data_IF_114558102630
#
_entry.id   IF_114558102630
#
_cell.length_a   1.000
_cell.length_b   1.000
_cell.length_c   1.000
_cell.angle_alpha   90.00
_cell.angle_beta   90.00
_cell.angle_gamma   90.00
#
_symmetry.space_group_name_H-M   'P 1'
#
loop_
_entity.id
_entity.type
_entity.pdbx_description
1 polymer ?
#
# COMPACT_ATOMS: atom_id res chain seq x y z
N UNK A 1 14.06 15.43 24.91
CA UNK A 1 13.11 16.75 23.97
C UNK A 1 11.48 16.79 24.46
N UNK A 2 10.92 17.51 25.05
CA UNK A 2 9.26 17.65 25.07
C UNK A 2 8.63 17.46 23.79
N UNK A 3 7.86 16.40 23.97
CA UNK A 3 6.96 15.85 22.88
C UNK A 3 6.34 16.92 21.57
N UNK A 4 6.12 18.23 22.08
CA UNK A 4 5.51 19.29 22.16
C UNK A 4 6.77 19.90 20.45
N UNK A 5 7.82 20.13 21.23
CA UNK A 5 8.77 20.59 19.92
C UNK A 5 9.24 19.14 19.18
N UNK A 6 9.17 18.13 19.29
CA UNK A 6 9.14 17.05 17.97
C UNK A 6 7.90 17.10 16.69
N UNK A 7 6.55 17.36 17.65
CA UNK A 7 5.49 17.38 16.54
C UNK A 7 5.58 18.88 15.78
N UNK A 8 5.76 19.73 16.00
CA UNK A 8 6.08 20.92 15.45
C UNK A 8 7.52 21.18 14.20
N UNK A 9 8.02 20.40 14.50
CA UNK A 9 9.93 19.64 13.42
C UNK A 9 8.19 18.76 12.89
N UNK A 10 7.74 17.60 13.17
CA UNK A 10 7.25 17.10 11.58
C UNK A 10 6.19 17.95 11.17
N UNK A 11 5.43 18.67 11.55
CA UNK A 11 4.26 19.56 10.60
C UNK A 11 4.90 19.98 10.08
N UNK A 12 6.34 20.70 10.26
CA UNK A 12 7.04 21.81 9.31
C UNK A 12 7.51 20.96 8.38
N UNK A 13 8.39 19.74 8.48
CA UNK A 13 8.86 19.01 7.47
C UNK A 13 7.71 18.54 6.37
N UNK A 14 6.60 18.09 6.93
CA UNK A 14 4.98 17.41 6.30
C UNK A 14 4.70 18.65 5.15
N UNK A 15 4.84 19.89 6.05
CA UNK A 15 4.17 21.01 5.27
C UNK A 15 5.02 21.58 4.12
N UNK A 16 6.44 21.33 4.33
CA UNK A 16 7.41 22.05 3.54
C UNK A 16 7.53 20.84 2.31
N UNK A 17 7.40 18.75 2.38
CA UNK A 17 7.27 18.12 1.66
C UNK A 17 5.62 18.55 0.69
N UNK A 18 5.13 18.74 1.44
CA UNK A 18 3.49 19.64 0.86
C UNK A 18 3.94 20.63 -0.32
N UNK A 19 4.49 21.63 -0.14
CA UNK A 19 4.42 22.41 -0.32
C UNK A 19 5.38 23.24 -1.86
N UNK A 20 6.17 21.98 -1.73
CA UNK A 20 7.48 21.62 -2.28
C UNK A 20 7.34 21.15 -3.24
N UNK A 21 6.28 20.00 -3.42
CA UNK A 21 5.65 18.77 -4.53
C UNK A 21 4.50 19.48 -4.99
N UNK A 22 3.73 20.66 -3.95
CA UNK A 22 2.66 21.84 -5.10
C UNK A 22 3.14 22.55 -5.75
N UNK A 23 4.36 23.22 -5.33
CA UNK A 23 5.27 24.00 -6.03
C UNK A 23 6.06 23.20 -7.48
N UNK A 24 6.73 22.06 -7.09
CA UNK A 24 7.65 21.62 -8.25
C UNK A 24 6.15 20.23 -9.29
N UNK A 25 5.00 20.15 -8.82
CA UNK A 25 3.83 20.10 -9.58
C UNK A 25 3.46 20.50 -10.56
N UNK A 26 3.63 22.09 -9.57
CA UNK A 26 3.07 23.19 -10.52
C UNK A 26 3.77 23.93 -11.59
N UNK A 27 5.16 23.81 -11.72
CA UNK A 27 6.21 24.15 -12.37
C UNK A 27 6.62 22.89 -13.13
N UNK A 28 6.28 21.70 -13.45
CA UNK A 28 5.50 20.50 -14.03
C UNK A 28 4.65 20.51 -14.97
N UNK A 29 3.72 21.24 -14.22
CA UNK A 29 1.79 21.78 -14.89
C UNK A 29 2.55 22.80 -15.66
N UNK A 30 3.17 23.89 -15.41
CA UNK A 30 3.36 24.71 -16.20
C UNK A 30 4.37 24.65 -17.43
N UNK A 31 5.23 24.11 -17.11
CA UNK A 31 6.29 23.12 -17.92
C UNK A 31 5.49 22.61 -19.41
N UNK A 32 4.40 21.34 -18.67
CA UNK A 32 3.61 21.08 -19.63
C UNK A 32 2.10 21.43 -19.94
N UNK A 33 2.00 22.21 -19.74
CA UNK A 33 1.10 23.64 -20.28
C UNK A 33 1.19 24.43 -21.17
N UNK A 34 2.50 24.63 -21.55
CA UNK A 34 3.71 25.20 -22.55
C UNK A 34 3.54 24.34 -23.66
N UNK A 35 3.66 22.92 -23.33
CA UNK A 35 3.98 22.00 -24.25
C UNK A 35 3.00 21.07 -24.92
N UNK A 36 1.88 21.62 -24.51
CA UNK A 36 -0.02 20.91 -24.40
C UNK A 36 -0.02 19.89 -24.10
N UNK A 37 0.38 19.63 -23.20
CA UNK A 37 0.28 18.41 -22.26
C UNK A 37 -0.63 18.47 -20.92
N UNK A 38 -2.26 18.58 -20.45
CA UNK A 38 -2.90 18.36 -19.51
C UNK A 38 -3.07 16.93 -19.14
N UNK A 39 -2.82 16.90 -17.45
CA UNK A 39 -3.27 15.94 -17.12
C UNK A 39 -3.78 15.97 -15.48
N UNK A 40 -5.40 15.47 -15.26
CA UNK A 40 -5.33 14.91 -14.40
C UNK A 40 -5.89 13.77 -14.60
N UNK A 41 -5.80 12.24 -13.56
CA UNK A 41 -6.18 11.19 -14.17
C UNK A 41 -7.45 10.58 -14.68
N UNK A 42 -7.40 9.62 -15.48
CA UNK A 42 -6.53 8.57 -15.74
C UNK A 42 -6.07 8.89 -16.94
N UNK A 43 -5.19 8.80 -17.89
CA UNK A 43 -4.43 9.34 -19.13
C UNK A 43 -5.07 9.81 -19.96
N UNK A 44 -5.98 10.97 -20.12
CA UNK A 44 -6.20 11.28 -21.08
C UNK A 44 -4.90 12.43 -22.09
N UNK A 45 -4.90 11.20 -23.07
CA UNK A 45 -3.94 12.35 -23.99
C UNK A 45 -4.89 12.94 -25.01
N UNK A 46 -4.80 14.10 -25.06
CA UNK A 46 -5.38 14.96 -25.85
C UNK A 46 -4.11 15.73 -26.93
N UNK A 47 -3.77 14.09 -27.67
CA UNK A 47 -3.00 14.43 -29.10
C UNK A 47 -4.06 15.16 -30.32
N UNK A 48 -3.72 16.05 -31.05
CA UNK A 48 -4.35 16.91 -31.57
C UNK A 48 -5.31 16.06 -33.22
N UNK A 49 -5.82 14.20 -32.94
CA UNK A 49 -6.04 13.95 -33.60
C UNK A 49 -6.82 12.59 -32.38
N UNK A 50 -7.46 12.91 -30.91
CA UNK A 50 -8.05 11.63 -30.76
C UNK A 50 -8.04 12.02 -28.85
N UNK A 51 -8.44 11.46 -28.48
CA UNK A 51 -9.30 11.49 -26.88
C UNK A 51 -9.01 9.78 -26.84
N UNK A 52 -7.62 9.56 -26.00
CA UNK A 52 -7.42 7.81 -25.66
C UNK A 52 -7.90 7.64 -24.11
N UNK A 53 -8.95 6.83 -23.42
CA UNK A 53 -9.11 6.49 -22.78
C UNK A 53 -8.43 4.91 -22.17
N UNK A 54 -8.24 4.21 -20.86
CA UNK A 54 -7.89 3.16 -20.40
C UNK A 54 -8.74 2.55 -20.02
N UNK A 55 -9.07 1.56 -20.58
CA UNK A 55 -10.13 0.48 -20.12
C UNK A 55 -9.98 -0.35 -18.72
N UNK A 56 -10.27 -1.32 -18.09
CA UNK A 56 -10.05 -1.88 -16.90
C UNK A 56 -9.34 -2.90 -17.02
N UNK A 57 -8.67 -3.74 -18.11
CA UNK A 57 -7.69 -4.29 -18.01
C UNK A 57 -6.30 -3.61 -18.89
N UNK A 58 -6.54 -1.93 -19.23
CA UNK A 58 -5.19 -1.22 -19.25
C UNK A 58 -4.98 -1.15 -21.04
N UNK A 59 -5.97 -1.83 -22.12
CA UNK A 59 -6.29 -1.40 -23.02
C UNK A 59 -6.71 -0.02 -23.42
N UNK A 60 -6.18 0.37 -24.49
CA UNK A 60 -6.49 1.60 -24.85
C UNK A 60 -7.52 1.80 -25.93
N UNK A 61 -8.44 2.28 -25.63
CA UNK A 61 -9.35 3.15 -26.17
C UNK A 61 -9.10 4.49 -27.10
N UNK A 62 -9.37 4.37 -28.25
CA UNK A 62 -9.30 5.60 -29.12
C UNK A 62 -10.95 5.96 -29.30
N UNK A 63 -10.68 7.48 -28.60
CA UNK A 63 -12.41 7.93 -29.22
C UNK A 63 -11.70 8.73 -30.55
N UNK A 64 -12.59 8.95 -31.63
CA UNK A 64 -12.82 9.43 -32.26
C UNK A 64 -13.39 11.04 -32.38
N UNK A 65 -12.64 12.33 -31.83
CA UNK A 65 -13.16 13.44 -31.56
C UNK A 65 -13.89 13.76 -32.87
N UNK A 66 -13.97 13.42 -33.98
CA UNK A 66 -15.20 13.55 -35.12
C UNK A 66 -16.55 12.63 -34.63
N UNK A 67 -16.55 12.10 -33.97
CA UNK A 67 -17.66 11.60 -33.18
C UNK A 67 -18.76 12.05 -32.23
N UNK A 68 -17.93 13.09 -31.71
CA UNK A 68 -18.28 13.33 -30.42
C UNK A 68 -19.29 14.96 -30.61
N UNK A 69 -19.17 16.05 -31.77
CA UNK A 69 -19.57 16.57 -31.82
C UNK A 69 -21.47 16.76 -31.70
N UNK A 70 -21.34 17.22 -30.22
CA UNK A 70 -22.50 17.52 -30.06
C UNK A 70 -23.44 16.39 -28.40
N UNK A 71 -22.65 15.76 -28.17
CA UNK A 71 -22.92 14.71 -27.27
C UNK A 71 -21.77 14.60 -25.81
N UNK A 72 -22.36 15.22 -24.37
CA UNK A 72 -21.82 15.37 -23.33
C UNK A 72 -22.12 13.58 -23.14
N UNK A 73 -20.18 13.38 -23.40
CA UNK A 73 -19.18 11.82 -22.88
C UNK A 73 -19.67 12.16 -21.48
N UNK A 74 -20.12 11.30 -20.74
CA UNK A 74 -20.14 11.01 -19.01
C UNK A 74 -18.58 9.81 -18.81
N UNK A 75 -17.74 10.41 -19.00
CA UNK A 75 -16.31 9.48 -18.34
C UNK A 75 -17.05 9.33 -17.01
N UNK A 76 -16.75 8.04 -16.56
CA UNK A 76 -16.58 7.19 -15.39
C UNK A 76 -15.50 6.69 -15.00
N UNK A 77 -14.68 7.23 -13.96
CA UNK A 77 -13.23 6.74 -13.51
C UNK A 77 -14.12 5.15 -13.31
N UNK A 78 -13.54 4.00 -13.53
CA UNK A 78 -13.44 3.08 -13.17
C UNK A 78 -11.40 2.57 -12.36
N UNK A 79 -12.20 2.07 -11.26
CA UNK A 79 -10.81 1.45 -10.91
C UNK A 79 -10.46 0.79 -11.52
N UNK A 80 -9.15 0.41 -11.17
CA UNK A 80 -7.98 -0.23 -12.05
C UNK A 80 -8.03 -2.08 -11.79
N UNK A 81 -7.94 -2.61 -12.70
CA UNK A 81 -7.78 -4.26 -12.22
C UNK A 81 -6.63 -4.59 -11.42
N UNK A 82 -6.65 -5.00 -10.10
CA UNK A 82 -5.57 -5.06 -9.17
C UNK A 82 -4.43 -5.39 -9.41
N UNK A 83 -4.22 -6.35 -10.44
CA UNK A 83 -3.16 -6.74 -10.92
C UNK A 83 -2.48 -6.21 -11.42
N UNK A 84 -2.65 -5.33 -12.40
CA UNK A 84 -2.04 -3.87 -12.99
C UNK A 84 -2.01 -2.95 -12.30
N UNK A 85 -2.93 -2.84 -11.29
CA UNK A 85 -2.28 -1.69 -9.78
C UNK A 85 -0.91 -2.43 -8.96
N UNK A 86 -1.25 -3.10 -8.88
CA UNK A 86 0.17 -4.21 -8.08
C UNK A 86 1.14 -3.93 -9.25
N UNK A 87 1.66 -4.05 -10.40
CA UNK A 87 2.91 -3.93 -10.73
C UNK A 87 3.17 -2.57 -11.40
N UNK A 88 2.08 -1.75 -11.47
CA UNK A 88 1.61 -0.27 -11.30
C UNK A 88 2.89 0.18 -10.19
N UNK A 89 2.51 -0.13 -8.97
CA UNK A 89 2.81 0.40 -7.79
C UNK A 89 4.35 -0.28 -7.59
N UNK A 90 4.79 -1.25 -7.42
CA UNK A 90 5.79 -2.20 -7.51
C UNK A 90 6.81 -1.56 -8.58
N UNK A 91 6.76 -1.13 -9.78
CA UNK A 91 7.58 -0.03 -10.56
C UNK A 91 7.43 1.19 -10.18
N UNK A 92 6.81 1.59 -9.29
CA UNK A 92 7.14 2.89 -8.71
C UNK A 92 8.25 2.83 -7.26
N UNK A 93 8.90 2.02 -7.21
CA UNK A 93 9.19 1.98 -5.84
C UNK A 93 10.45 0.67 -6.40
N UNK A 94 10.47 -0.35 -6.84
CA UNK A 94 11.05 -1.23 -7.43
C UNK A 94 12.34 -1.27 -8.36
N UNK A 95 12.84 0.36 -7.66
CA UNK A 95 14.26 0.73 -8.27
C UNK A 95 15.66 1.23 -7.54
N UNK A 96 16.49 1.30 -7.93
CA UNK A 96 17.85 1.45 -7.23
C UNK A 96 17.10 2.86 -6.68
N UNK A 97 18.14 3.04 -5.00
CA UNK A 97 17.82 4.54 -4.57
C UNK A 97 18.15 6.05 -5.41
N UNK A 98 18.87 5.82 -6.26
CA UNK A 98 19.64 6.95 -7.10
C UNK A 98 18.25 7.28 -8.26
N UNK A 99 17.52 5.97 -8.73
CA UNK A 99 16.32 6.21 -9.42
C UNK A 99 15.14 6.98 -9.10
N UNK A 100 14.96 6.41 -7.68
CA UNK A 100 13.86 7.20 -6.79
C UNK A 100 13.28 8.89 -7.11
N UNK A 101 12.29 9.44 -6.92
CA UNK A 101 12.33 10.61 -6.90
C UNK A 101 12.76 11.45 -6.13
N UNK A 102 12.65 12.83 -6.14
CA UNK A 102 13.83 13.43 -5.10
C UNK A 102 12.54 13.75 -4.31
N UNK A 103 11.02 13.21 -4.00
CA UNK A 103 10.03 13.08 -2.76
C UNK A 103 10.26 11.83 -2.19
N UNK A 104 10.67 10.79 -3.07
CA UNK A 104 10.82 9.67 -2.49
C UNK A 104 11.93 9.51 -1.38
N UNK A 105 12.84 9.66 -1.67
CA UNK A 105 14.14 10.30 -1.35
C UNK A 105 14.38 10.96 -0.40
N UNK A 106 13.58 12.67 -0.30
CA UNK A 106 13.19 12.55 0.83
C UNK A 106 12.02 11.85 2.19
N UNK A 107 11.08 11.49 1.09
CA UNK A 107 10.63 10.71 2.85
C UNK A 107 10.89 9.82 2.89
N UNK A 108 12.06 8.76 2.33
CA UNK A 108 13.04 7.81 3.17
C UNK A 108 13.49 8.51 4.25
N UNK A 109 14.70 9.62 3.82
CA UNK A 109 15.05 10.60 4.77
C UNK A 109 14.45 10.94 6.01
N UNK A 110 13.24 11.21 5.82
CA UNK A 110 12.39 12.05 6.87
C UNK A 110 11.80 10.89 7.56
N UNK A 111 11.30 10.12 7.01
CA UNK A 111 10.97 8.65 7.81
C UNK A 111 12.46 7.70 9.01
N UNK A 112 13.07 7.93 8.25
CA UNK A 112 14.53 7.47 9.25
C UNK A 112 14.99 8.18 10.16
N UNK A 113 14.79 9.77 9.90
CA UNK A 113 14.79 10.67 11.27
C UNK A 113 14.03 10.12 12.35
N UNK A 114 12.91 10.51 11.86
CA UNK A 114 11.18 10.13 12.46
C UNK A 114 11.31 8.93 13.42
N UNK A 115 11.33 8.11 12.93
CA UNK A 115 11.76 6.40 13.76
C UNK A 115 12.83 6.68 14.69
N UNK A 116 14.38 6.91 14.29
CA UNK A 116 15.53 6.49 15.00
C UNK A 116 15.27 7.80 16.34
N UNK A 117 14.76 9.16 16.23
CA UNK A 117 14.46 9.92 17.62
C UNK A 117 13.27 9.28 17.80
N UNK A 118 12.46 9.00 17.89
CA UNK A 118 11.26 8.05 18.25
C UNK A 118 11.84 7.00 18.99
N UNK A 119 12.75 6.23 17.94
CA UNK A 119 12.72 4.15 18.69
C UNK A 119 12.94 4.19 20.53
N UNK A 120 13.18 5.45 20.94
CA UNK A 120 13.78 4.81 22.50
C UNK A 120 12.48 5.11 23.26
N UNK A 121 11.23 5.77 22.57
CA UNK A 121 9.83 6.46 23.13
C UNK A 121 8.98 5.68 22.90
N UNK A 122 8.73 4.30 21.93
CA UNK A 122 7.47 4.06 21.34
C UNK A 122 6.90 2.90 22.47
N UNK A 123 6.76 3.19 22.93
CA UNK A 123 5.24 2.72 24.05
C UNK A 123 4.03 3.41 23.10
N UNK A 124 3.12 2.79 22.50
CA UNK A 124 2.19 3.31 21.85
C UNK A 124 1.14 3.89 22.82
N UNK A 125 1.02 3.22 24.10
CA UNK A 125 0.08 3.77 25.44
C UNK A 125 0.57 5.12 25.78
N UNK A 126 1.90 5.79 25.66
CA UNK A 126 1.87 6.87 25.77
C UNK A 126 3.01 7.94 24.82
N UNK A 127 3.42 7.36 23.68
CA UNK A 127 3.92 7.92 22.61
C UNK A 127 3.40 8.01 21.36
N UNK A 128 2.84 7.35 20.50
CA UNK A 128 2.56 7.59 19.72
C UNK A 128 0.78 7.94 19.66
N UNK A 129 1.17 9.21 19.17
CA UNK A 129 -0.24 10.07 18.99
C UNK A 129 -0.72 10.20 17.67
N UNK A 130 -2.26 10.26 17.37
CA UNK A 130 -2.82 9.45 16.00
C UNK A 130 -2.01 10.56 15.01
N UNK A 131 -1.74 11.94 15.36
CA UNK A 131 -0.71 12.76 14.12
C UNK A 131 0.25 12.22 14.10
N UNK A 132 1.14 11.55 14.73
CA UNK A 132 2.64 11.01 14.09
C UNK A 132 2.27 9.62 13.08
N UNK A 133 1.55 8.74 14.22
CA UNK A 133 0.49 7.76 12.94
C UNK A 133 0.18 8.18 11.56
N UNK A 134 -0.59 9.39 11.52
CA UNK A 134 -0.62 9.78 9.95
C UNK A 134 0.23 10.56 9.54
N UNK A 135 1.35 11.05 9.41
CA UNK A 135 2.60 11.37 9.26
C UNK A 135 3.12 9.91 8.39
N UNK A 136 3.43 8.75 9.37
CA UNK A 136 4.16 8.02 9.07
C UNK A 136 3.31 7.12 7.68
N UNK A 137 2.14 7.03 8.20
CA UNK A 137 1.22 7.15 6.66
C UNK A 137 0.91 7.75 5.57
N UNK A 138 1.80 8.76 5.47
CA UNK A 138 2.07 9.67 4.84
C UNK A 138 3.08 9.45 4.11
N UNK A 139 4.24 9.70 5.21
CA UNK A 139 5.39 8.77 3.95
C UNK A 139 5.46 7.45 3.50
N UNK A 140 5.21 6.76 4.07
CA UNK A 140 4.61 5.28 3.54
C UNK A 140 4.58 5.04 2.35
N UNK A 141 3.57 5.85 2.12
CA UNK A 141 2.68 5.93 0.99
C UNK A 141 3.26 6.39 -0.13
N UNK A 142 4.15 7.67 0.03
CA UNK A 142 5.36 8.50 -0.55
C UNK A 142 5.86 7.52 -1.00
N UNK A 143 6.94 6.45 -0.16
CA UNK A 143 7.70 5.88 -0.57
C UNK A 143 7.82 4.18 -1.62
N UNK A 144 6.34 3.91 -1.41
CA UNK A 144 5.89 2.41 -1.60
C UNK A 144 4.60 2.66 -2.44
N UNK A 145 3.59 3.52 -2.90
CA UNK A 145 2.04 3.50 -2.92
C UNK A 145 1.85 4.68 -3.96
N UNK A 146 2.35 4.55 -5.01
CA UNK A 146 2.14 5.16 -6.22
C UNK A 146 2.74 7.03 -5.84
N UNK A 147 3.41 7.15 -5.24
CA UNK A 147 4.32 8.55 -5.01
C UNK A 147 3.40 9.94 -4.61
N UNK A 148 4.20 10.99 -5.04
CA UNK A 148 3.82 12.08 -4.69
C UNK A 148 2.07 12.79 -4.52
N UNK A 149 1.17 11.88 -5.00
CA UNK A 149 -0.23 12.12 -4.50
C UNK A 149 -0.68 11.02 -3.70
N UNK A 150 -0.66 11.19 -2.15
CA UNK A 150 -1.30 9.98 -1.34
C UNK A 150 -2.64 9.86 -1.34
N UNK A 151 -3.17 8.73 -0.99
CA UNK A 151 -4.59 8.45 -0.43
C UNK A 151 -4.85 9.56 1.42
N UNK A 152 -5.60 10.70 1.12
CA UNK A 152 -6.28 10.68 2.40
C UNK A 152 -7.02 9.43 3.39
N UNK A 153 -6.04 9.38 4.49
CA UNK A 153 -6.44 7.56 5.20
C UNK A 153 -6.45 8.35 6.63
N UNK A 154 -7.34 7.64 7.11
CA UNK A 154 -7.68 8.27 8.60
C UNK A 154 -6.94 6.96 9.83
N UNK A 155 -6.80 7.48 10.94
CA UNK A 155 -6.12 6.53 11.73
C UNK A 155 -6.53 6.50 12.58
N UNK A 156 -6.85 5.57 13.83
CA UNK A 156 -7.37 5.13 15.00
C UNK A 156 -6.29 3.90 15.84
N UNK A 157 -6.37 4.08 16.92
CA UNK A 157 -6.46 3.50 18.27
C UNK A 157 -7.71 2.71 18.27
N UNK A 158 -7.88 1.26 17.99
CA UNK A 158 -8.73 0.38 19.01
C UNK A 158 -8.39 -0.74 19.36
N UNK A 159 -8.43 -0.68 20.96
CA UNK A 159 -8.04 -1.81 21.66
C UNK A 159 -9.14 -3.03 21.44
N UNK A 160 -8.49 -4.29 21.54
CA UNK A 160 -9.58 -5.20 21.40
C UNK A 160 -10.07 -5.78 20.06
N UNK A 161 -9.59 -5.43 18.96
CA UNK A 161 -10.22 -5.17 17.64
C UNK A 161 -10.25 -6.84 17.13
N UNK A 162 -8.68 -7.71 17.62
CA UNK A 162 -9.00 -8.89 17.27
C UNK A 162 -7.50 -9.67 16.74
N UNK A 163 -7.81 -8.42 14.98
CA UNK A 163 -6.52 -8.52 14.62
C UNK A 163 -5.54 -7.44 14.46
N UNK A 164 -4.45 -7.90 14.64
CA UNK A 164 -3.30 -6.48 14.81
C UNK A 164 -3.30 -5.08 14.28
N UNK A 165 -4.52 -5.47 12.97
CA UNK A 165 -4.81 -3.74 12.20
C UNK A 165 -5.76 -4.53 11.48
N UNK A 166 -6.62 -3.35 11.22
CA UNK A 166 -7.70 -3.04 10.19
C UNK A 166 -7.43 -1.82 8.95
N UNK A 167 -8.30 -2.40 7.78
CA UNK A 167 -8.10 -1.25 6.75
C UNK A 167 -9.39 -1.37 5.81
N UNK A 168 -10.41 -0.12 6.65
CA UNK A 168 -11.67 -0.34 5.81
C UNK A 168 -11.61 0.83 5.09
N UNK A 169 -13.30 1.58 4.71
CA UNK A 169 -13.68 2.16 4.44
C UNK A 169 -14.35 3.16 5.77
N UNK A 170 -14.03 4.39 6.02
CA UNK A 170 -14.68 5.08 7.33
C UNK A 170 -16.70 4.75 7.44
N UNK A 171 -16.73 4.35 8.15
CA UNK A 171 -18.07 4.19 8.88
C UNK A 171 -18.66 5.55 8.80
N UNK A 172 -17.91 6.90 9.33
CA UNK A 172 -18.13 7.99 9.35
C UNK A 172 -18.34 9.30 8.17
N UNK A 173 -17.50 9.07 6.77
CA UNK A 173 -16.84 9.45 5.98
C UNK A 173 -16.58 8.00 4.66
N UNK A 174 -17.64 7.54 4.16
CA UNK A 174 -17.52 6.82 2.98
C UNK A 174 -16.06 7.28 2.32
N UNK A 175 -16.23 8.49 1.86
CA UNK A 175 -15.21 9.35 1.31
C UNK A 175 -13.86 9.20 1.66
N UNK A 176 -13.12 8.46 2.72
CA UNK A 176 -11.94 8.14 3.02
C UNK A 176 -11.74 6.80 3.44
N UNK A 177 -10.39 6.52 3.59
CA UNK A 177 -10.08 5.26 4.08
C UNK A 177 -9.46 5.34 6.10
N UNK A 178 -9.92 4.50 6.29
CA UNK A 178 -9.76 4.35 8.09
C UNK A 178 -8.57 3.35 8.17
N UNK A 179 -7.31 3.14 8.95
CA UNK A 179 -6.67 2.58 9.17
C UNK A 179 -6.74 2.27 10.57
N UNK A 180 -7.14 1.38 11.39
CA UNK A 180 -7.37 0.92 12.80
C UNK A 180 -6.39 -0.05 12.88
N UNK A 181 -5.96 0.36 14.38
CA UNK A 181 -4.49 -0.78 14.69
C UNK A 181 -4.54 -1.03 16.66
N UNK A 182 -4.79 -1.90 16.73
CA UNK A 182 -4.12 -2.36 18.50
C UNK A 182 -3.05 -1.96 19.19
N UNK A 183 -3.24 -0.54 20.22
CA UNK A 183 -2.47 -0.05 20.62
C UNK A 183 -1.71 -1.40 21.82
N UNK A 184 -2.00 -2.33 21.84
CA UNK A 184 -1.35 -3.06 22.58
C UNK A 184 -0.52 -4.12 21.85
N UNK A 185 0.87 -5.16 22.08
CA UNK A 185 1.01 -5.82 21.85
C UNK A 185 0.45 -7.19 21.47
N UNK A 186 0.37 -7.63 20.33
CA UNK A 186 -0.93 -8.88 19.95
C UNK A 186 0.22 -10.05 20.62
N UNK A 187 -0.74 -10.82 21.33
CA UNK A 187 0.39 -11.45 22.53
C UNK A 187 0.69 -12.86 21.42
N UNK A 188 0.02 -13.19 20.59
CA UNK A 188 0.78 -13.80 19.61
C UNK A 188 2.21 -13.97 18.92
N UNK A 189 3.03 -13.23 19.36
CA UNK A 189 4.41 -13.34 19.30
C UNK A 189 5.43 -12.99 20.23
N UNK A 190 5.50 -12.72 21.28
CA UNK A 190 6.14 -12.19 22.15
C UNK A 190 5.83 -12.59 23.84
N UNK A 191 6.34 -13.32 24.27
CA UNK A 191 6.29 -13.47 25.73
C UNK A 191 7.01 -12.81 26.49
N UNK A 192 8.18 -11.44 25.85
CA UNK A 192 8.84 -10.45 26.08
C UNK A 192 9.04 -9.36 25.63
N UNK A 193 9.14 -8.03 26.22
CA UNK A 193 9.11 -6.82 26.06
C UNK A 193 10.19 -6.67 24.80
N UNK A 194 10.13 -6.73 23.78
CA UNK A 194 11.59 -6.75 22.89
C UNK A 194 11.61 -5.45 21.55
N UNK A 195 12.31 -5.10 21.40
CA UNK A 195 12.23 -3.72 20.54
C UNK A 195 11.42 -4.41 19.03
N UNK A 196 11.29 -5.77 18.97
CA UNK A 196 10.27 -6.27 18.10
C UNK A 196 9.07 -5.70 17.59
N UNK A 197 8.43 -4.89 19.35
CA UNK A 197 7.22 -4.65 19.22
C UNK A 197 6.78 -3.49 18.54
N UNK A 198 7.37 -2.43 18.20
CA UNK A 198 7.88 -0.80 17.25
C UNK A 198 7.58 -1.27 15.95
N UNK A 199 8.65 -2.66 15.43
CA UNK A 199 8.58 -3.11 13.93
C UNK A 199 7.42 -3.96 14.06
N UNK A 200 7.28 -4.76 14.57
CA UNK A 200 5.73 -5.46 14.37
C UNK A 200 4.52 -4.22 14.34
N UNK A 201 4.48 -3.10 15.17
CA UNK A 201 3.84 -1.84 14.54
C UNK A 201 3.64 -1.46 13.36
N UNK A 202 5.15 -1.13 12.48
CA UNK A 202 5.48 -0.49 11.48
C UNK A 202 5.10 -1.78 10.51
N UNK A 203 5.22 -2.69 10.67
CA UNK A 203 4.81 -4.01 9.54
C UNK A 203 3.03 -4.47 9.48
N UNK A 204 2.70 -3.95 10.75
CA UNK A 204 1.38 -4.03 10.62
C UNK A 204 0.59 -3.13 9.87
N UNK A 205 1.37 -1.54 10.54
CA UNK A 205 1.13 -0.16 9.71
C UNK A 205 1.21 -0.81 7.78
N UNK A 206 2.20 -0.90 7.48
CA UNK A 206 2.49 -1.33 6.10
C UNK A 206 1.85 -2.38 5.45
N UNK A 207 1.31 -3.44 6.06
CA UNK A 207 0.91 -4.81 5.87
C UNK A 207 -1.12 -3.75 5.77
N UNK A 208 -1.32 -2.95 6.40
CA UNK A 208 -2.61 -2.10 5.89
C UNK A 208 -2.52 -1.04 5.37
N UNK A 209 -1.63 -0.56 4.89
CA UNK A 209 -1.27 0.37 3.83
C UNK A 209 -1.00 -0.85 2.62
N UNK A 210 -0.73 -1.61 2.13
CA UNK A 210 -1.31 -2.33 1.57
C UNK A 210 -2.38 -2.89 0.66
N UNK A 211 -3.75 -3.01 2.23
CA UNK A 211 -5.01 -3.45 1.83
C UNK A 211 -4.83 -1.48 1.33
N UNK A 212 -5.21 -0.36 2.05
CA UNK A 212 -5.34 0.44 0.96
C UNK A 212 -4.78 0.97 0.36
N UNK A 213 -4.47 1.02 -0.13
CA UNK A 213 -3.49 0.73 -1.90
C UNK A 213 -4.81 0.01 -3.19
N UNK A 214 -5.56 -1.13 -3.02
CA UNK A 214 -6.46 -1.79 -3.61
C UNK A 214 -7.79 -1.20 -3.38
N UNK A 215 -7.96 -0.57 -1.93
CA UNK A 215 -9.15 -0.17 -1.15
C UNK A 215 -9.91 0.87 -2.21
N UNK A 216 -8.23 1.89 -2.15
CA UNK A 216 -8.63 3.37 -3.15
C UNK A 216 -8.93 3.21 -4.25
N UNK A 217 -7.71 1.97 -5.20
CA UNK A 217 -7.43 2.65 -6.59
C UNK A 217 -8.20 1.15 -6.96
N UNK A 218 -8.16 0.22 -6.64
CA UNK A 218 -8.65 -1.16 -7.51
C UNK A 218 -10.14 -0.76 -7.92
N UNK A 219 -10.23 -1.84 -8.57
CA UNK A 219 -11.79 -1.81 -9.53
C UNK A 219 -13.01 -2.37 -8.27
N UNK A 220 -13.88 -1.38 -8.13
CA UNK A 220 -14.78 -1.64 -7.23
C UNK A 220 -16.00 -3.08 -7.62
N UNK A 221 -15.71 -3.86 -8.89
CA UNK A 221 -16.26 -4.74 -9.31
C UNK A 221 -16.13 -6.07 -8.27
N UNK A 222 -17.33 -7.14 -8.31
CA UNK A 222 -16.97 -8.13 -7.01
C UNK A 222 -16.34 -9.28 -8.11
N UNK A 223 -16.68 -9.61 -9.45
CA UNK A 223 -15.72 -10.34 -10.38
C UNK A 223 -14.21 -10.21 -10.02
N UNK A 224 -14.05 -8.97 -10.03
CA UNK A 224 -12.39 -8.54 -10.22
C UNK A 224 -11.75 -8.95 -8.89
N UNK A 225 -12.32 -7.82 -7.99
CA UNK A 225 -11.70 -7.70 -6.47
C UNK A 225 -11.64 -9.76 -5.97
N UNK A 226 -12.91 -9.87 -6.30
CA UNK A 226 -12.87 -11.64 -5.73
C UNK A 226 -11.65 -12.69 -6.52
N UNK A 227 -11.19 -12.21 -7.60
CA UNK A 227 -10.40 -12.91 -8.46
C UNK A 227 -8.97 -12.54 -8.08
N UNK A 228 -8.88 -11.41 -7.53
CA UNK A 228 -7.78 -10.87 -7.23
C UNK A 228 -6.88 -10.43 -6.21
N UNK A 229 -8.24 -10.51 -5.66
CA UNK A 229 -7.32 -9.94 -3.85
C UNK A 229 -8.35 -11.37 -3.25
N UNK A 230 -8.93 -11.74 -3.44
CA UNK A 230 -10.26 -12.96 -2.79
C UNK A 230 -11.00 -11.90 -1.73
N UNK A 231 -11.59 -12.84 -0.97
CA UNK A 231 -12.43 -11.99 0.01
C UNK A 231 -12.14 -11.77 1.34
N UNK A 232 -10.46 -12.04 1.70
CA UNK A 232 -9.68 -11.16 2.60
C UNK A 232 -9.01 -10.49 2.37
N UNK A 233 -8.15 -10.16 0.67
CA UNK A 233 -7.83 -9.23 0.42
C UNK A 233 -6.41 -9.67 0.32
N UNK A 234 -6.05 -10.81 0.62
CA UNK A 234 -4.49 -11.24 0.69
C UNK A 234 -4.22 -11.91 -0.90
N UNK A 235 -5.03 -12.05 -1.70
CA UNK A 235 -4.56 -13.14 -2.97
C UNK A 235 -3.53 -12.22 -4.10
N UNK A 236 -2.98 -13.16 -4.80
CA UNK A 236 -2.04 -12.88 -5.82
C UNK A 236 -1.74 -11.12 -6.15
N UNK A 237 -2.75 -10.20 -6.13
CA UNK A 237 -2.09 -8.42 -6.66
C UNK A 237 -1.32 -8.04 -5.16
N UNK A 238 -2.20 -8.86 -4.17
CA UNK A 238 -1.87 -8.05 -2.52
C UNK A 238 -0.37 -8.80 -2.49
N UNK A 239 -0.19 -9.92 -2.59
CA UNK A 239 0.83 -10.79 -2.44
C UNK A 239 2.09 -10.15 -3.13
N UNK A 240 1.91 -9.67 -4.58
CA UNK A 240 2.87 -9.24 -4.85
C UNK A 240 3.73 -8.22 -4.64
N UNK A 241 2.49 -7.13 -4.06
CA UNK A 241 2.94 -5.69 -3.65
C UNK A 241 3.79 -5.86 -2.63
N UNK A 242 3.37 -6.84 -1.78
CA UNK A 242 3.68 -7.16 -0.32
C UNK A 242 4.84 -7.45 -0.26
N UNK A 243 5.35 -8.98 -1.04
CA UNK A 243 6.52 -9.22 -1.62
C UNK A 243 7.13 -8.62 -1.67
N UNK A 244 7.22 -7.31 -2.55
CA UNK A 244 8.31 -6.41 -2.81
C UNK A 244 8.36 -5.53 -2.14
N UNK A 245 7.73 -4.56 -1.27
CA UNK A 245 8.05 -4.03 0.11
C UNK A 245 8.49 -4.80 1.07
N UNK A 246 8.69 -6.12 1.41
CA UNK A 246 9.16 -6.95 2.38
C UNK A 246 10.65 -6.91 2.15
N UNK A 247 11.06 -7.43 0.31
CA UNK A 247 12.43 -7.44 -0.35
C UNK A 247 12.65 -6.05 -0.28
N UNK A 248 12.16 -4.82 -0.53
CA UNK A 248 12.91 -3.41 -0.76
C UNK A 248 12.41 -2.72 0.72
N UNK A 249 12.22 -3.21 1.62
CA UNK A 249 11.97 -2.43 3.29
C UNK A 249 12.77 -2.13 3.77
N UNK A 250 13.86 -3.17 4.08
CA UNK A 250 15.12 -2.98 4.62
C UNK A 250 15.70 -1.73 3.93
N UNK A 251 16.08 -1.27 2.31
CA UNK A 251 17.08 -0.37 2.50
C UNK A 251 16.25 1.18 2.62
N UNK A 252 14.82 1.03 2.25
CA UNK A 252 14.50 2.35 2.52
C UNK A 252 14.24 2.35 4.23
N UNK A 253 13.85 1.47 4.58
CA UNK A 253 13.53 2.05 6.16
C UNK A 253 14.63 1.87 7.07
N UNK A 254 15.64 0.87 6.51
CA UNK A 254 16.65 0.54 7.73
C UNK A 254 16.04 -0.45 9.08
N UNK A 255 15.64 -1.12 8.72
CA UNK A 255 14.85 -2.47 9.04
C UNK A 255 14.57 -3.80 8.43
N UNK A 256 14.00 -4.66 8.77
CA UNK A 256 13.29 -5.72 8.11
C UNK A 256 12.00 -5.48 8.11
N UNK A 257 11.15 -5.64 7.01
CA UNK A 257 9.89 -5.34 6.49
C UNK A 257 9.46 -7.03 7.13
N UNK A 258 8.64 -6.98 7.29
CA UNK A 258 7.81 -7.96 7.10
C UNK A 258 5.94 -7.70 7.37
N UNK A 259 5.39 -8.35 5.93
CA UNK A 259 3.95 -8.16 6.14
C UNK A 259 3.48 -8.94 6.12
N UNK A 260 3.35 -9.76 7.26
CA UNK A 260 2.76 -11.22 7.36
C UNK A 260 1.99 -12.16 6.43
N UNK A 261 3.06 -12.26 5.02
CA UNK A 261 2.45 -12.70 4.10
C UNK A 261 1.52 -13.90 4.17
N UNK A 262 2.04 -14.80 4.38
CA UNK A 262 1.81 -16.01 4.87
C UNK A 262 0.78 -16.42 5.63
N UNK A 263 0.73 -15.51 6.85
CA UNK A 263 -0.66 -15.71 7.67
C UNK A 263 -1.43 -15.09 6.79
N UNK A 264 -0.91 -13.89 6.37
CA UNK A 264 -2.41 -13.18 6.06
C UNK A 264 -3.20 -14.17 4.81
N UNK A 265 -2.17 -14.97 3.87
CA UNK A 265 -2.63 -16.10 2.56
C UNK A 265 -3.21 -17.03 3.68
N UNK A 266 -2.77 -17.55 4.61
CA UNK A 266 -3.72 -19.08 4.90
C UNK A 266 -5.24 -18.46 5.52
N UNK A 267 -4.92 -17.41 6.46
CA UNK A 267 -5.97 -17.01 6.99
C UNK A 267 -7.08 -17.02 6.48
N UNK A 268 -7.15 -16.44 4.85
CA UNK A 268 -7.68 -16.35 3.93
C UNK A 268 -8.75 -17.29 3.66
N UNK A 269 -8.03 -18.58 3.50
CA UNK A 269 -7.96 -19.86 3.10
C UNK A 269 -8.76 -20.79 4.20
N UNK A 270 -8.49 -20.78 4.81
CA UNK A 270 -9.31 -21.25 6.09
C UNK A 270 -10.72 -20.39 6.34
N UNK A 271 -10.79 -19.45 6.53
CA UNK A 271 -11.87 -18.69 7.13
C UNK A 271 -12.65 -18.10 6.38
N UNK A 272 -12.45 -18.02 4.81
CA UNK A 272 -13.07 -17.38 4.17
C UNK A 272 -13.98 -18.04 3.03
N UNK A 273 -13.15 -19.36 2.47
CA UNK A 273 -14.05 -20.32 1.68
C UNK A 273 -13.46 -20.05 0.05
N UNK A 274 -12.05 -19.23 0.08
CA UNK A 274 -11.13 -19.12 -0.87
C UNK A 274 -10.97 -20.14 -1.76
N UNK A 275 -11.21 -19.89 -3.10
CA UNK A 275 -10.49 -21.43 -3.86
C UNK A 275 -9.16 -21.73 -3.64
N UNK A 276 -8.52 -22.50 -3.37
CA UNK A 276 -6.61 -23.01 -3.44
C UNK A 276 -6.06 -22.65 -4.38
N UNK A 277 -5.25 -21.90 -4.42
CA UNK A 277 -4.68 -21.40 -5.59
C UNK A 277 -3.49 -22.55 -6.55
N UNK A 278 -3.84 -22.63 -7.68
CA UNK A 278 -2.71 -24.16 -8.21
C UNK A 278 -1.35 -24.22 -7.63
N UNK A 279 -0.55 -24.98 -7.90
CA UNK A 279 0.87 -24.92 -7.59
C UNK A 279 1.81 -23.57 -8.26
N UNK A 280 1.03 -23.66 -9.24
CA UNK A 280 1.51 -22.39 -10.27
C UNK A 280 1.25 -20.52 -9.58
N UNK A 281 0.48 -21.06 -8.58
CA UNK A 281 0.09 -19.26 -8.18
C UNK A 281 0.69 -19.41 -6.65
N UNK A 282 0.95 -20.60 -6.13
CA UNK A 282 1.77 -20.78 -4.86
C UNK A 282 3.22 -19.99 -5.32
N UNK A 283 3.83 -20.62 -6.32
CA UNK A 283 5.18 -19.98 -6.72
C UNK A 283 5.04 -18.56 -7.21
N UNK A 284 4.11 -18.02 -7.57
CA UNK A 284 3.79 -16.54 -7.90
C UNK A 284 3.83 -15.62 -6.77
N UNK A 285 3.61 -16.41 -5.87
CA UNK A 285 3.38 -15.92 -4.32
C UNK A 285 4.49 -15.35 -3.78
N UNK A 286 5.87 -16.42 -4.19
CA UNK A 286 7.01 -16.15 -3.51
C UNK A 286 7.15 -17.43 -2.61
N UNK A 287 6.46 -18.05 -2.22
CA UNK A 287 6.09 -19.08 -1.28
C UNK A 287 7.10 -20.77 -1.11
N UNK A 288 7.84 -20.25 -2.26
CA UNK A 288 8.50 -21.46 -2.39
C UNK A 288 8.92 -22.40 -1.08
N UNK A 289 9.48 -23.74 -1.24
CA UNK A 289 10.13 -24.57 -0.24
C UNK A 289 11.15 -24.23 0.10
N UNK A 290 12.08 -23.12 -0.54
CA UNK A 290 13.47 -22.67 -0.32
C UNK A 290 13.44 -21.45 0.33
N UNK A 291 12.30 -20.47 0.44
CA UNK A 291 12.14 -19.45 0.85
C UNK A 291 12.50 -19.54 2.78
N UNK A 292 13.35 -18.96 3.09
CA UNK A 292 13.35 -18.81 4.59
C UNK A 292 11.95 -18.26 4.94
N UNK A 293 11.13 -17.12 4.37
CA UNK A 293 10.18 -17.72 5.36
C UNK A 293 8.57 -18.32 5.86
N UNK A 294 9.47 -19.97 5.01
CA UNK A 294 8.88 -21.05 5.21
C UNK A 294 9.27 -21.82 6.24
N UNK A 295 10.11 -21.00 7.28
CA UNK A 295 10.30 -21.90 8.15
C UNK A 295 9.69 -21.57 9.61
N UNK A 296 9.40 -22.21 10.49
CA UNK A 296 8.12 -22.26 11.47
C UNK A 296 6.73 -22.89 10.95
N UNK A 297 5.76 -22.20 12.40
CA UNK A 297 4.72 -23.28 12.03
C UNK A 297 3.66 -22.62 11.07
N UNK A 298 3.76 -21.30 10.55
CA UNK A 298 3.23 -20.78 9.48
C UNK A 298 3.65 -21.82 7.81
N UNK A 299 5.16 -21.98 8.20
CA UNK A 299 5.92 -22.81 7.09
C UNK A 299 5.52 -24.38 7.28
N UNK A 300 5.35 -24.73 8.27
CA UNK A 300 4.89 -26.39 8.24
C UNK A 300 3.21 -26.08 7.86
N UNK A 301 2.27 -25.30 8.43
CA UNK A 301 1.10 -25.03 7.69
C UNK A 301 0.84 -25.37 6.71
N UNK A 302 1.80 -24.43 6.21
CA UNK A 302 1.56 -24.03 4.09
C UNK A 302 2.53 -25.53 3.49
N UNK A 303 3.34 -26.60 4.11
CA UNK A 303 3.94 -27.32 3.79
C UNK A 303 2.79 -28.28 3.70
N UNK A 304 1.98 -28.54 4.83
CA UNK A 304 1.13 -29.26 4.89
C UNK A 304 0.13 -29.51 4.23
N UNK A 305 -0.36 -28.04 3.91
CA UNK A 305 -1.10 -27.40 2.50
C UNK A 305 -0.99 -27.77 0.91
N UNK A 306 0.36 -27.30 1.10
CA UNK A 306 1.16 -27.92 -0.31
C UNK A 306 0.90 -29.61 -0.64
N UNK A 307 0.88 -30.00 0.52
CA UNK A 307 0.91 -31.75 0.33
C UNK A 307 -0.64 -32.07 0.01
N UNK A 308 -1.40 -31.05 0.84
CA UNK A 308 -3.60 -31.46 0.55
C UNK A 308 -3.35 -30.91 -1.06
N UNK A 309 -3.14 -30.33 -0.97
CA UNK A 309 -3.17 -29.15 -2.97
C UNK A 309 -2.56 -30.67 -3.65
N UNK A 310 -1.41 -31.21 -3.48
CA UNK A 310 -1.27 -31.87 -4.49
C UNK A 310 -1.59 -33.18 -4.47
N UNK A 311 -2.42 -34.41 -3.39
CA UNK A 311 -3.18 -34.92 -3.85
C UNK A 311 -4.48 -35.24 -3.95
N UNK A 312 -4.63 -33.89 -4.36
CA UNK A 312 -5.88 -33.33 -4.86
C UNK A 312 -6.13 -32.97 -6.39
N UNK A 313 -4.90 -32.90 -6.70
CA UNK A 313 -4.82 -32.47 -8.11
C UNK A 313 -3.84 -33.78 -9.00
#
# INVERSE_FOLDING_TARGET
>A
MPANQTEAKIDDEVNYIKTHTAAQLEQLRNKLRLQGCLFNYPTLFIRTCGIWLHDHDGTHIKIDAKKVQNSTIKLTIHGHNPLHLAHHCISSFDKPLSQLTLVQRHAIATFKTLTNDALQAWDARTGSTVSYMRTLIYLLQIIFFLGPQPVTIAFRWAPDLGPAGSCDTDPNDPSHLLITMDPLPSPRLFNKPCPALKFDRLNTLIHELVHALFEAYACASRPCKRRYLGKGGHLLAWQLVAKKVDERGSEFLGFGVATDRLEGFVGDMENKGARWPGRGDVKKYGFGLEDPMTRGEGGERLRGLVEVINRSS
#
